data_IF_850617965924
#
_entry.id   IF_850617965924
#
_cell.length_a   1.000
_cell.length_b   1.000
_cell.length_c   1.000
_cell.angle_alpha   90.00
_cell.angle_beta   90.00
_cell.angle_gamma   90.00
#
_symmetry.space_group_name_H-M   'P 1'
#
loop_
_entity.id
_entity.type
_entity.pdbx_description
1 polymer ?
#
# COMPACT_ATOMS: atom_id res chain seq x y z
N UNK A 1 4.73 60.47 -50.47
CA UNK A 1 4.53 60.01 -49.21
C UNK A 1 4.21 58.48 -48.78
N UNK A 2 5.08 57.99 -48.63
CA UNK A 2 4.90 55.99 -48.34
C UNK A 2 4.46 55.81 -47.11
N UNK A 3 3.16 55.47 -47.07
CA UNK A 3 2.84 54.90 -45.41
C UNK A 3 3.57 53.03 -45.35
N UNK A 4 4.62 52.85 -44.35
CA UNK A 4 5.02 51.77 -43.80
C UNK A 4 3.81 50.99 -42.82
N UNK A 5 3.74 49.74 -43.44
CA UNK A 5 2.82 49.09 -42.74
C UNK A 5 3.45 48.23 -41.58
N UNK A 6 3.48 48.49 -40.54
CA UNK A 6 3.97 47.33 -39.53
C UNK A 6 3.23 46.36 -39.02
N UNK A 7 3.74 45.11 -39.91
CA UNK A 7 3.46 44.07 -39.26
C UNK A 7 3.71 43.55 -38.13
N UNK A 8 2.71 43.17 -37.09
CA UNK A 8 3.27 42.46 -35.79
C UNK A 8 2.86 41.28 -35.79
N UNK A 9 4.15 40.61 -35.15
CA UNK A 9 4.17 39.07 -34.98
C UNK A 9 3.42 39.19 -33.53
N UNK A 10 2.34 38.40 -33.86
CA UNK A 10 1.76 37.67 -31.90
C UNK A 10 2.67 36.07 -32.01
N UNK A 11 3.18 35.73 -31.00
CA UNK A 11 4.15 34.95 -30.85
C UNK A 11 3.24 34.37 -29.88
N UNK A 12 2.32 33.30 -30.22
CA UNK A 12 1.57 32.18 -29.19
C UNK A 12 2.32 31.35 -28.64
N UNK A 13 2.85 32.09 -27.40
CA UNK A 13 3.29 30.61 -26.30
C UNK A 13 2.51 29.97 -25.91
N UNK A 14 2.92 28.74 -26.73
CA UNK A 14 2.15 27.56 -26.50
C UNK A 14 2.66 26.80 -24.54
N UNK A 15 1.80 27.20 -24.03
CA UNK A 15 1.83 26.12 -22.34
C UNK A 15 1.64 24.98 -22.67
N UNK A 16 3.20 24.37 -22.90
CA UNK A 16 2.49 22.80 -22.30
C UNK A 16 2.54 22.68 -20.71
N UNK A 17 1.02 22.32 -20.73
CA UNK A 17 0.58 21.87 -19.18
C UNK A 17 1.21 20.58 -19.19
N UNK A 18 2.33 20.72 -18.15
CA UNK A 18 3.28 19.70 -17.82
C UNK A 18 2.31 18.59 -16.97
N UNK A 19 1.73 17.42 -17.18
CA UNK A 19 0.60 16.76 -16.93
C UNK A 19 1.64 16.11 -15.22
N UNK A 20 1.38 16.36 -14.25
CA UNK A 20 2.09 16.17 -12.85
C UNK A 20 1.43 14.32 -13.05
N UNK A 21 2.22 13.60 -13.25
CA UNK A 21 1.89 11.97 -13.28
C UNK A 21 1.13 11.91 -11.34
N UNK A 22 0.31 11.48 -12.04
CA UNK A 22 -0.97 10.57 -10.66
C UNK A 22 0.49 10.21 -9.47
N UNK A 23 0.44 9.81 -8.28
CA UNK A 23 0.76 9.32 -7.42
C UNK A 23 0.37 8.63 -6.91
N UNK A 24 0.36 6.66 -6.04
CA UNK A 24 -0.52 6.03 -5.02
C UNK A 24 0.77 6.77 -3.54
N UNK A 25 -0.32 6.98 -2.90
CA UNK A 25 0.71 7.00 -1.54
C UNK A 25 0.10 8.71 -1.50
N UNK A 26 -0.03 9.22 -0.35
CA UNK A 26 -0.30 10.85 -0.92
C UNK A 26 1.82 11.77 -0.70
N UNK A 27 1.60 12.38 -1.74
CA UNK A 27 3.17 12.79 -1.56
C UNK A 27 4.00 11.88 -1.75
N UNK A 28 3.74 10.50 -2.21
CA UNK A 28 4.54 9.56 -2.52
C UNK A 28 5.47 9.76 -3.99
N UNK A 29 6.41 9.12 -4.48
CA UNK A 29 6.82 8.74 -6.16
C UNK A 29 6.68 7.38 -5.98
N UNK A 30 6.92 7.22 -7.38
CA UNK A 30 6.60 6.14 -8.34
C UNK A 30 7.86 5.19 -7.65
N UNK A 31 7.47 4.04 -7.37
CA UNK A 31 8.52 2.92 -6.94
C UNK A 31 8.38 2.29 -8.12
N UNK A 32 9.26 1.35 -8.89
CA UNK A 32 9.84 0.58 -9.94
C UNK A 32 10.63 -0.55 -10.09
N UNK A 33 11.12 -0.29 -8.33
CA UNK A 33 12.19 -1.39 -8.10
C UNK A 33 11.74 -2.94 -7.25
N UNK A 34 12.51 -2.90 -6.41
CA UNK A 34 12.42 -4.24 -5.97
C UNK A 34 10.96 -4.94 -5.40
N UNK A 35 10.62 -3.29 -4.33
CA UNK A 35 8.88 -3.59 -3.86
C UNK A 35 7.60 -3.69 -4.78
N UNK A 36 7.88 -2.87 -5.63
CA UNK A 36 6.81 -2.97 -7.25
C UNK A 36 6.77 -4.69 -7.83
N UNK A 37 7.99 -5.59 -7.71
CA UNK A 37 8.10 -6.81 -8.16
C UNK A 37 7.55 -7.32 -6.76
N UNK A 38 7.17 -7.50 -6.01
CA UNK A 38 7.22 -7.67 -4.54
C UNK A 38 5.88 -7.40 -4.17
N UNK A 39 4.51 -6.51 -4.68
CA UNK A 39 3.39 -6.32 -4.55
C UNK A 39 2.08 -6.26 -5.98
N UNK A 40 0.99 -6.78 -5.07
CA UNK A 40 0.05 -6.87 -5.89
C UNK A 40 -1.23 -5.62 -5.70
N UNK A 41 -2.39 -6.20 -6.23
CA UNK A 41 -3.02 -5.11 -6.00
C UNK A 41 -4.93 -6.27 -5.36
N UNK A 42 -5.09 -6.05 -4.49
CA UNK A 42 -6.13 -6.82 -3.79
C UNK A 42 -7.51 -5.94 -4.42
N UNK A 43 -8.22 -6.38 -5.06
CA UNK A 43 -9.79 -6.03 -6.12
C UNK A 43 -10.64 -6.33 -5.52
N UNK A 44 -11.91 -5.71 -5.21
CA UNK A 44 -13.29 -6.28 -4.47
C UNK A 44 -14.25 -5.92 -5.66
N UNK A 45 -15.49 -6.71 -5.67
CA UNK A 45 -16.74 -6.71 -6.25
C UNK A 45 -17.11 -5.43 -6.53
N UNK A 46 -16.68 -4.72 -4.92
CA UNK A 46 -17.90 -3.10 -4.63
C UNK A 46 -16.73 -2.05 -5.03
N UNK A 47 -15.65 -2.08 -5.88
CA UNK A 47 -14.94 -0.94 -5.85
C UNK A 47 -14.06 -1.21 -4.94
N UNK A 48 -13.33 -1.56 -3.65
CA UNK A 48 -12.48 -1.70 -3.25
C UNK A 48 -11.59 -1.82 -3.59
N UNK A 49 -10.32 -1.23 -3.54
CA UNK A 49 -8.93 -1.61 -3.48
C UNK A 49 -8.18 -1.64 -2.76
N UNK A 50 -7.24 -2.43 -2.68
CA UNK A 50 -5.99 -3.00 -1.10
C UNK A 50 -4.83 -3.13 -1.89
N UNK A 51 -3.53 -3.61 -1.12
CA UNK A 51 -2.33 -3.17 -1.49
C UNK A 51 -1.95 -4.74 -1.00
N UNK A 52 -0.89 -5.72 -1.56
CA UNK A 52 -0.81 -7.08 -0.87
C UNK A 52 0.29 -7.27 -1.25
N UNK A 53 1.58 -7.69 -0.19
CA UNK A 53 2.90 -8.41 -0.46
C UNK A 53 2.94 -9.66 -0.73
N UNK A 54 3.39 -9.74 -1.70
CA UNK A 54 4.20 -11.33 -2.58
C UNK A 54 5.10 -11.95 -1.21
N UNK A 55 4.40 -13.44 -0.88
CA UNK A 55 5.17 -13.76 0.33
C UNK A 55 5.92 -15.59 -0.43
N UNK A 56 5.32 -16.14 -1.49
CA UNK A 56 5.65 -16.94 -2.01
C UNK A 56 4.97 -17.11 -3.54
N UNK A 57 5.22 -18.01 -4.08
CA UNK A 57 4.61 -17.86 -5.84
C UNK A 57 3.14 -17.59 -5.45
N UNK A 58 2.02 -18.41 -4.94
CA UNK A 58 0.98 -18.30 -4.81
C UNK A 58 0.39 -17.74 -3.77
N UNK A 59 1.07 -16.93 -3.04
CA UNK A 59 0.65 -16.56 -1.43
C UNK A 59 1.34 -14.87 -1.51
N UNK A 60 -0.10 -14.12 -0.77
CA UNK A 60 0.36 -12.46 -0.40
C UNK A 60 -0.19 -12.91 1.00
N UNK A 61 0.46 -11.91 1.65
CA UNK A 61 -0.15 -10.88 3.10
C UNK A 61 -0.65 -9.50 2.61
N UNK A 62 -1.70 -9.58 3.22
CA UNK A 62 -2.84 -8.35 3.15
C UNK A 62 -2.99 -8.12 4.51
N UNK A 63 -3.77 -6.87 4.70
CA UNK A 63 -5.02 -6.10 5.76
C UNK A 63 -5.97 -7.09 5.61
N UNK A 64 -6.30 -7.37 6.85
CA UNK A 64 -7.72 -8.55 7.06
C UNK A 64 -8.86 -7.88 6.34
N UNK A 65 -9.40 -6.11 6.76
CA UNK A 65 -10.19 -5.70 6.17
C UNK A 65 -10.13 -5.83 4.87
N UNK A 66 -9.35 -6.51 4.04
CA UNK A 66 -9.02 -6.38 2.40
C UNK A 66 -9.88 -7.41 1.68
N UNK A 67 -9.98 -8.42 2.85
CA UNK A 67 -10.22 -9.78 2.38
C UNK A 67 -11.13 -10.38 2.97
N UNK A 68 -11.84 -9.53 4.20
CA UNK A 68 -13.20 -10.03 4.90
C UNK A 68 -14.29 -9.59 4.28
N UNK A 69 -15.55 -9.85 4.42
CA UNK A 69 -17.15 -9.94 4.41
C UNK A 69 -17.41 -11.09 3.19
N UNK A 70 -18.55 -10.08 2.40
CA UNK A 70 -19.68 -10.87 1.76
C UNK A 70 -18.74 -10.63 -0.17
N UNK A 71 -18.00 -9.85 -0.35
CA UNK A 71 -17.61 -9.40 -1.42
C UNK A 71 -16.82 -10.66 -2.25
N UNK A 72 -17.13 -10.34 -3.17
CA UNK A 72 -15.63 -11.27 -4.23
C UNK A 72 -14.48 -10.50 -3.89
N UNK A 73 -13.33 -11.24 -3.89
CA UNK A 73 -11.87 -10.62 -4.07
C UNK A 73 -11.02 -11.74 -5.13
N UNK A 74 -9.93 -10.57 -6.10
CA UNK A 74 -9.58 -10.72 -6.89
C UNK A 74 -7.52 -10.50 -6.54
N UNK A 75 -6.37 -11.23 -6.57
CA UNK A 75 -5.42 -10.53 -7.08
C UNK A 75 -5.66 -9.23 -8.59
N UNK A 76 -4.74 -8.73 -8.42
CA UNK A 76 -4.33 -7.98 -10.05
C UNK A 76 -3.39 -7.77 -9.66
N UNK A 77 -2.60 -7.57 -11.38
CA UNK A 77 -1.76 -7.08 -11.69
C UNK A 77 -2.04 -6.45 -13.34
N UNK A 78 -1.06 -5.75 -13.97
CA UNK A 78 -1.24 -5.52 -15.15
C UNK A 78 -0.10 -6.58 -15.58
N UNK A 79 -0.17 -7.23 -16.55
CA UNK A 79 0.89 -7.75 -18.08
C UNK A 79 1.58 -6.67 -18.73
N UNK A 80 2.66 -7.58 -19.08
CA UNK A 80 3.82 -6.18 -19.55
C UNK A 80 3.65 -5.90 -20.49
N UNK A 81 2.18 -5.78 -21.44
CA UNK A 81 1.32 -5.48 -22.81
C UNK A 81 0.70 -4.63 -21.79
N UNK A 82 0.38 -4.01 -20.87
CA UNK A 82 -0.88 -3.10 -19.62
C UNK A 82 -2.41 -3.81 -19.34
N UNK A 83 -1.87 -5.42 -20.67
CA UNK A 83 -3.48 -5.78 -19.70
C UNK A 83 -3.74 -6.69 -18.60
N UNK A 84 -4.93 -6.08 -17.95
CA UNK A 84 -5.47 -6.31 -16.93
C UNK A 84 -5.74 -7.93 -16.56
N UNK A 85 -4.91 -8.55 -15.28
CA UNK A 85 -4.93 -10.09 -15.05
C UNK A 85 -5.85 -9.58 -13.45
N UNK A 86 -6.35 -10.86 -13.66
CA UNK A 86 -7.24 -10.82 -12.03
C UNK A 86 -6.95 -12.44 -11.63
N UNK A 87 -6.36 -12.59 -10.62
CA UNK A 87 -6.09 -13.79 -10.19
C UNK A 87 -7.38 -14.23 -9.19
N UNK A 88 -7.51 -15.72 -9.31
CA UNK A 88 -8.49 -16.20 -8.31
C UNK A 88 -7.88 -16.69 -7.11
N UNK A 89 -8.50 -16.41 -5.66
CA UNK A 89 -8.21 -16.93 -4.32
C UNK A 89 -8.84 -18.30 -4.19
N UNK A 90 -8.26 -18.93 -3.62
CA UNK A 90 -8.01 -20.34 -3.24
C UNK A 90 -8.37 -20.55 -1.96
N UNK A 91 -7.59 -19.87 -1.19
CA UNK A 91 -8.18 -19.48 0.38
C UNK A 91 -7.69 -18.58 1.03
N UNK A 92 -8.35 -17.90 2.23
CA UNK A 92 -8.20 -17.05 2.90
C UNK A 92 -7.68 -17.38 4.11
N UNK A 93 -6.80 -16.90 5.26
CA UNK A 93 -6.65 -16.88 6.58
C UNK A 93 -6.47 -15.53 7.00
N UNK A 94 -7.44 -15.34 8.15
CA UNK A 94 -7.59 -14.14 8.49
C UNK A 94 -7.18 -14.35 10.15
N UNK A 95 -6.50 -13.02 10.48
CA UNK A 95 -5.73 -13.70 11.60
C UNK A 95 -6.86 -13.39 12.68
N UNK A 96 -6.39 -14.82 14.14
CA UNK A 96 -7.72 -15.31 14.55
C UNK A 96 -8.40 -13.79 15.97
N UNK A 97 -7.05 -12.89 15.83
CA UNK A 97 -7.37 -12.08 16.83
C UNK A 97 -7.66 -10.50 15.82
N UNK A 98 -8.56 -10.45 14.44
CA UNK A 98 -8.84 -9.65 13.99
C UNK A 98 -10.40 -9.38 14.26
N UNK A 99 -10.40 -7.87 14.51
CA UNK A 99 -12.06 -7.61 15.13
C UNK A 99 -12.20 -6.43 14.18
N UNK A 100 -13.26 -6.29 13.25
CA UNK A 100 -13.59 -5.70 12.07
C UNK A 100 -14.12 -4.18 13.23
N UNK A 101 -15.05 -3.99 14.35
CA UNK A 101 -15.49 -2.98 15.02
C UNK A 101 -13.99 -2.51 16.20
N UNK A 102 -12.99 -3.22 15.96
CA UNK A 102 -11.43 -2.23 17.29
C UNK A 102 -12.27 -1.11 17.00
N UNK A 103 -11.93 -0.34 15.75
CA UNK A 103 -11.68 1.16 15.65
C UNK A 103 -12.91 1.79 16.63
N UNK A 104 -13.94 1.22 16.08
CA UNK A 104 -15.66 1.98 17.28
C UNK A 104 -15.27 1.33 18.73
N UNK A 105 -14.55 0.13 18.56
CA UNK A 105 -15.04 -0.20 20.04
C UNK A 105 -13.87 -0.02 21.06
N UNK A 106 -12.56 0.34 20.18
CA UNK A 106 -11.49 1.24 20.67
C UNK A 106 -10.89 -0.25 21.19
N UNK A 107 -11.19 -1.60 21.11
CA UNK A 107 -10.42 -2.64 21.20
C UNK A 107 -9.32 -3.12 20.56
N UNK A 108 -8.18 -3.65 21.01
CA UNK A 108 -7.19 -4.53 20.29
C UNK A 108 -7.74 -5.34 18.71
N UNK A 109 -7.21 -5.06 17.88
CA UNK A 109 -7.10 -6.08 16.69
C UNK A 109 -5.72 -6.01 15.77
N UNK A 110 -5.88 -7.17 15.46
CA UNK A 110 -4.36 -7.04 14.35
C UNK A 110 -5.26 -7.86 12.92
N UNK A 111 -5.32 -6.44 12.34
CA UNK A 111 -5.91 -7.00 10.73
C UNK A 111 -4.76 -7.20 9.93
N UNK A 112 -4.63 -8.11 9.98
CA UNK A 112 -3.78 -9.33 9.23
C UNK A 112 -4.55 -10.28 8.46
N UNK A 113 -4.36 -10.47 6.99
CA UNK A 113 -4.77 -12.04 6.59
C UNK A 113 -3.25 -12.71 5.88
N UNK A 114 -3.53 -13.55 5.37
CA UNK A 114 -3.14 -13.88 3.99
C UNK A 114 -3.78 -14.65 3.28
N UNK A 115 -3.17 -14.42 1.91
CA UNK A 115 -4.45 -15.36 0.60
C UNK A 115 -3.51 -16.28 -0.16
N UNK A 116 -4.10 -17.18 -0.64
CA UNK A 116 -3.50 -18.47 -1.52
C UNK A 116 -4.69 -18.02 -2.78
N UNK A 117 -3.62 -17.60 -3.64
CA UNK A 117 -3.90 -17.98 -4.98
C UNK A 117 -4.40 -19.14 -5.52
N UNK A 118 -5.38 -19.11 -6.72
CA UNK A 118 -5.34 -20.29 -7.37
C UNK A 118 -4.25 -20.73 -8.50
N UNK A 119 -3.28 -19.95 -8.92
CA UNK A 119 -2.56 -20.34 -9.92
C UNK A 119 -1.33 -19.28 -9.78
N UNK A 120 -0.15 -19.86 -9.68
CA UNK A 120 1.54 -19.31 -9.35
C UNK A 120 1.19 -17.98 -9.73
N UNK A 121 1.89 -16.89 -9.66
CA UNK A 121 2.18 -15.32 -10.20
C UNK A 121 3.33 -15.27 -11.36
N UNK A 122 3.51 -14.70 -11.99
CA UNK A 122 4.75 -14.88 -13.00
C UNK A 122 5.72 -14.68 -12.19
N UNK A 123 7.23 -15.12 -13.13
CA UNK A 123 8.31 -15.22 -12.28
C UNK A 123 8.74 -13.73 -11.54
N UNK A 124 8.17 -12.81 -12.96
CA UNK A 124 8.90 -11.27 -12.38
C UNK A 124 8.27 -10.96 -11.13
N UNK A 125 7.59 -11.71 -10.26
CA UNK A 125 6.97 -11.01 -9.07
C UNK A 125 7.65 -12.00 -8.06
N UNK A 126 8.22 -11.71 -6.91
CA UNK A 126 9.45 -12.05 -6.29
C UNK A 126 9.15 -11.94 -5.02
N UNK A 127 9.12 -13.26 -4.14
CA UNK A 127 8.70 -13.29 -2.32
C UNK A 127 9.57 -12.07 -1.60
N UNK A 128 8.68 -11.06 -0.98
CA UNK A 128 9.15 -10.20 0.07
C UNK A 128 10.20 -11.08 1.35
N UNK A 129 10.68 -10.43 1.75
CA UNK A 129 11.62 -11.00 3.44
C UNK A 129 10.54 -10.15 4.27
N UNK A 130 10.16 -10.63 5.15
CA UNK A 130 9.60 -10.16 6.95
C UNK A 130 10.63 -10.37 7.19
N UNK A 131 10.73 -9.34 8.39
CA UNK A 131 11.64 -8.49 9.18
C UNK A 131 11.16 -8.75 10.55
N UNK A 132 11.90 -9.50 11.66
CA UNK A 132 11.49 -9.25 13.28
C UNK A 132 11.87 -8.07 13.76
N UNK A 133 12.67 -7.05 12.65
CA UNK A 133 12.94 -5.87 13.41
C UNK A 133 12.37 -4.89 14.24
N UNK A 134 12.32 -4.31 14.85
CA UNK A 134 12.14 -3.82 15.98
C UNK A 134 12.23 -2.30 15.45
N UNK A 135 11.35 -1.04 14.98
CA UNK A 135 11.73 -0.15 14.51
C UNK A 135 11.31 0.86 15.12
N UNK A 136 12.20 1.89 16.40
CA UNK A 136 11.85 2.13 17.20
C UNK A 136 11.73 3.90 17.00
N UNK A 137 10.45 4.22 17.59
CA UNK A 137 10.65 6.28 17.35
C UNK A 137 11.73 6.95 16.68
N UNK A 138 11.48 8.12 15.70
CA UNK A 138 12.37 8.97 15.01
C UNK A 138 13.10 7.92 13.95
N UNK A 139 12.61 6.21 13.68
CA UNK A 139 13.20 5.22 12.26
C UNK A 139 12.70 6.25 11.67
N UNK A 140 13.39 6.09 10.14
CA UNK A 140 12.70 6.11 9.23
C UNK A 140 12.40 5.13 8.55
N UNK A 141 11.24 4.89 8.08
CA UNK A 141 10.68 3.53 6.97
C UNK A 141 9.97 4.02 6.10
N UNK A 142 10.21 2.95 4.62
CA UNK A 142 9.19 3.30 3.45
C UNK A 142 7.79 2.59 3.85
N UNK A 143 6.79 3.30 3.17
CA UNK A 143 5.50 2.70 3.26
C UNK A 143 5.32 3.05 1.66
N UNK A 144 4.96 2.03 1.39
CA UNK A 144 4.48 1.82 -0.20
C UNK A 144 2.54 1.00 -0.55
N UNK A 145 2.34 1.39 -1.69
CA UNK A 145 1.14 0.91 -2.15
C UNK A 145 0.77 1.02 -3.59
N UNK A 146 -0.64 0.60 -3.92
CA UNK A 146 -1.62 1.04 -4.94
C UNK A 146 -2.60 2.35 -4.65
N UNK A 147 -2.86 2.68 -3.31
CA UNK A 147 -3.08 3.63 -2.89
C UNK A 147 -3.81 5.03 -3.62
N UNK A 148 -4.75 5.88 -3.39
CA UNK A 148 -5.04 7.02 -4.09
C UNK A 148 -4.10 7.95 -3.72
N UNK A 149 -3.64 9.01 -5.02
CA UNK A 149 -2.69 10.28 -4.14
C UNK A 149 -4.06 11.42 -4.15
N UNK A 150 -4.58 11.16 -4.33
CA UNK A 150 -5.85 12.43 -4.14
C UNK A 150 -7.06 11.88 -3.97
N UNK A 151 -7.65 11.99 -2.45
CA UNK A 151 -8.99 12.02 -1.71
C UNK A 151 -10.05 12.52 -2.49
N UNK A 152 -9.74 13.87 -3.29
CA UNK A 152 -10.92 13.96 -4.40
C UNK A 152 -11.12 13.70 -5.17
N UNK A 153 -10.12 12.77 -5.66
CA UNK A 153 -10.74 11.83 -6.86
C UNK A 153 -11.45 10.74 -6.72
N UNK A 154 -12.88 11.05 -6.83
CA UNK A 154 -13.72 9.95 -7.15
C UNK A 154 -14.00 9.17 -8.26
N UNK A 155 -13.28 9.30 -9.11
CA UNK A 155 -12.90 8.55 -10.33
C UNK A 155 -12.10 7.39 -10.24
N UNK A 156 -11.24 7.14 -9.08
CA UNK A 156 -10.60 5.96 -9.11
C UNK A 156 -9.05 6.18 -9.94
N UNK A 157 -8.86 7.41 -10.73
CA UNK A 157 -7.78 7.49 -11.66
C UNK A 157 -6.44 7.59 -10.82
N UNK A 158 -6.65 8.49 -9.58
CA UNK A 158 -5.84 8.74 -9.00
C UNK A 158 -5.20 7.41 -7.82
N UNK A 159 -5.64 5.75 -8.54
CA UNK A 159 -5.60 4.39 -7.89
C UNK A 159 -4.32 3.59 -8.97
N UNK A 160 -3.83 2.90 -8.61
CA UNK A 160 -3.28 2.05 -9.59
C UNK A 160 -2.04 2.45 -9.87
N UNK A 161 -1.39 3.30 -9.80
CA UNK A 161 0.21 3.44 -9.37
C UNK A 161 0.87 2.99 -8.09
N UNK A 162 2.00 1.99 -8.49
CA UNK A 162 2.38 2.20 -7.11
C UNK A 162 3.45 2.88 -6.37
N UNK A 163 3.60 3.42 -5.64
CA UNK A 163 3.86 4.19 -4.97
C UNK A 163 4.42 4.14 -3.32
N UNK A 164 5.67 5.24 -3.34
CA UNK A 164 6.52 4.83 -2.07
C UNK A 164 6.63 6.32 -1.51
N UNK A 165 6.53 5.92 0.07
CA UNK A 165 6.88 7.52 0.81
C UNK A 165 7.77 7.04 1.95
N UNK A 166 9.13 8.12 2.06
CA UNK A 166 9.48 7.79 3.55
C UNK A 166 9.06 8.22 4.80
N UNK A 167 8.71 7.74 5.75
CA UNK A 167 7.91 8.54 6.93
C UNK A 167 8.99 8.19 8.48
N UNK A 168 8.82 9.30 9.15
CA UNK A 168 9.16 9.02 10.51
C UNK A 168 8.47 8.31 11.26
N UNK A 169 9.20 6.84 11.94
CA UNK A 169 8.08 6.08 13.10
C UNK A 169 7.94 7.41 14.22
N UNK A 170 6.45 7.18 14.86
CA UNK A 170 6.11 8.59 15.49
C UNK A 170 5.51 7.03 17.12
N UNK A 171 5.27 7.70 17.96
CA UNK A 171 4.44 6.66 19.10
C UNK A 171 3.35 8.00 19.59
N UNK A 172 2.38 8.10 19.49
CA UNK A 172 1.57 9.05 19.83
C UNK A 172 0.53 8.91 21.18
N UNK A 173 0.56 7.23 20.85
CA UNK A 173 -0.14 6.63 21.83
C UNK A 173 1.00 5.96 22.58
N UNK A 174 2.09 6.18 22.86
CA UNK A 174 3.19 5.26 23.65
C UNK A 174 3.64 3.66 23.11
N UNK A 175 4.60 2.94 23.10
CA UNK A 175 4.93 2.31 22.30
C UNK A 175 4.15 0.75 22.46
N UNK A 176 4.26 0.93 20.65
CA UNK A 176 3.12 -0.48 20.21
C UNK A 176 3.47 -2.01 19.77
N UNK A 177 3.75 -3.19 20.46
CA UNK A 177 4.21 -4.21 19.99
C UNK A 177 3.48 -4.82 19.36
N UNK A 178 2.21 -4.07 18.68
CA UNK A 178 1.21 -4.74 17.40
C UNK A 178 1.39 -3.43 15.94
N UNK A 179 1.45 -2.76 17.22
CA UNK A 179 0.82 -1.58 15.84
C UNK A 179 2.43 -0.79 15.53
N UNK A 180 2.71 -0.15 14.60
CA UNK A 180 3.55 0.71 13.59
C UNK A 180 2.44 2.12 13.68
N UNK A 181 3.13 3.38 14.10
CA UNK A 181 2.54 4.48 14.03
C UNK A 181 3.86 5.35 13.01
N UNK A 182 2.88 5.63 11.97
CA UNK A 182 3.99 6.72 11.13
C UNK A 182 3.58 8.11 10.80
N UNK A 183 4.27 9.22 10.44
CA UNK A 183 4.19 10.44 10.11
C UNK A 183 5.37 10.98 9.12
N UNK A 184 4.53 12.46 8.70
CA UNK A 184 5.52 12.86 7.71
C UNK A 184 6.15 13.86 8.48
N UNK A 185 7.77 13.65 8.68
CA UNK A 185 8.41 14.74 9.20
C UNK A 185 7.96 16.32 8.74
N UNK A 186 8.38 16.15 7.76
CA UNK A 186 8.03 17.48 7.04
C UNK A 186 7.05 18.25 7.15
N UNK A 187 6.10 17.36 7.58
CA UNK A 187 4.42 17.89 7.87
C UNK A 187 4.02 18.78 6.64
N UNK A 188 4.67 18.04 5.31
CA UNK A 188 3.89 17.76 3.95
C UNK A 188 2.96 17.60 3.70
N UNK A 189 2.25 16.62 4.56
CA UNK A 189 1.22 16.01 4.97
C UNK A 189 0.69 14.82 3.88
N UNK A 190 2.33 13.99 3.89
CA UNK A 190 2.25 12.95 3.02
C UNK A 190 2.34 11.50 4.18
N UNK A 191 1.80 10.56 3.24
CA UNK A 191 1.16 9.17 4.28
C UNK A 191 0.33 8.54 3.33
N UNK A 192 0.44 7.30 4.21
CA UNK A 192 -0.82 6.24 3.53
C UNK A 192 -2.19 7.04 2.85
N UNK A 193 -2.86 6.50 2.45
CA UNK A 193 -4.68 6.67 2.02
C UNK A 193 -5.39 5.59 1.30
N UNK A 194 -6.35 5.34 0.90
CA UNK A 194 -7.10 4.66 0.57
C UNK A 194 -6.57 3.75 -0.24
N UNK A 195 -6.48 2.78 -0.71
CA UNK A 195 -5.98 1.36 -1.10
C UNK A 195 -4.18 1.14 -1.02
N UNK A 196 -3.72 1.46 -0.09
CA UNK A 196 -2.64 1.52 0.63
C UNK A 196 -2.66 0.13 1.52
N UNK A 197 -3.54 -0.05 2.43
CA UNK A 197 -4.05 -0.96 3.22
C UNK A 197 -3.86 -2.75 2.86
N UNK A 198 -2.84 -2.85 3.84
CA UNK A 198 -2.25 -4.02 3.05
C UNK A 198 -0.62 -3.94 2.40
N UNK A 199 -0.46 -2.70 2.09
CA UNK A 199 1.30 -3.14 1.35
C UNK A 199 2.00 -2.90 2.49
N UNK A 200 3.28 -2.74 2.37
CA UNK A 200 4.44 -2.94 2.47
C UNK A 200 4.78 -1.83 3.61
N UNK A 201 5.32 -1.72 4.85
CA UNK A 201 5.91 -0.80 5.45
C UNK A 201 7.58 -1.79 5.76
N UNK A 202 8.68 -0.82 5.22
CA UNK A 202 9.96 -1.69 4.93
C UNK A 202 10.73 -0.72 5.89
N UNK A 203 11.79 -1.34 6.33
CA UNK A 203 12.62 -1.03 7.16
C UNK A 203 14.19 -1.59 6.39
N UNK A 204 15.02 -0.78 6.08
CA UNK A 204 16.51 -1.62 4.94
C UNK A 204 15.71 -2.43 4.49
N UNK A 205 15.69 -3.93 3.67
CA UNK A 205 15.54 -4.81 3.10
C UNK A 205 14.36 -5.66 3.61
N UNK A 206 13.63 -5.26 4.68
CA UNK A 206 12.13 -6.24 4.89
C UNK A 206 10.89 -5.44 5.33
N UNK A 207 10.19 -5.81 5.31
CA UNK A 207 9.24 -5.96 5.58
C UNK A 207 8.78 -5.76 6.85
N UNK A 208 8.57 -5.00 7.65
CA UNK A 208 8.19 -4.97 9.50
C UNK A 208 7.15 -4.68 9.80
N UNK A 209 6.08 -4.01 8.85
CA UNK A 209 4.66 -4.14 8.90
C UNK A 209 4.19 -3.93 7.60
N UNK A 210 2.62 -4.38 7.68
CA UNK A 210 1.41 -3.67 6.87
C UNK A 210 0.58 -2.66 7.29
N UNK A 211 0.38 -1.90 5.97
CA UNK A 211 -0.27 -0.59 6.39
C UNK A 211 -1.45 -0.83 6.55
N UNK A 212 -2.69 -1.04 7.66
CA UNK A 212 -3.74 -0.97 7.80
C UNK A 212 -4.63 0.34 7.99
N UNK A 213 -4.29 1.61 8.51
CA UNK A 213 -5.74 3.07 8.62
C UNK A 213 -4.51 4.20 8.34
N UNK A 214 -5.34 4.81 8.28
CA UNK A 214 -4.77 5.86 8.01
C UNK A 214 -5.81 7.00 8.57
N UNK A 215 -5.17 8.37 9.06
CA UNK A 215 -5.82 9.73 8.97
C UNK A 215 -5.24 11.02 8.57
N UNK A 216 -6.07 12.10 8.09
CA UNK A 216 -5.85 13.54 7.84
C UNK A 216 -5.80 14.32 8.48
N UNK A 217 -4.99 15.90 8.07
CA UNK A 217 -5.51 16.66 9.32
C UNK A 217 -6.38 17.54 8.73
N UNK A 218 -7.16 18.38 9.93
CA UNK A 218 -8.42 18.97 9.49
C UNK A 218 -9.87 18.82 8.60
N UNK A 219 -9.62 18.56 7.54
CA UNK A 219 -11.15 18.01 6.99
C UNK A 219 -10.02 16.47 5.59
N UNK A 220 -9.00 16.19 5.42
CA UNK A 220 -8.56 15.46 4.89
C UNK A 220 -9.23 14.12 5.56
N UNK A 221 -8.82 12.72 5.17
CA UNK A 221 -8.86 11.76 6.00
C UNK A 221 -7.14 10.82 5.73
N UNK A 222 -6.27 11.70 4.83
CA UNK A 222 -5.29 10.71 4.84
C UNK A 222 -3.99 11.49 4.75
N UNK A 223 -2.49 11.47 4.78
CA UNK A 223 -1.30 12.27 4.95
C UNK A 223 -1.19 12.73 6.36
N UNK A 224 -1.75 12.46 7.56
CA UNK A 224 -0.93 13.20 9.00
C UNK A 224 -0.54 11.78 9.54
N UNK A 225 -1.53 11.18 9.47
CA UNK A 225 -0.61 9.42 10.54
C UNK A 225 -1.33 8.17 9.75
N UNK A 226 0.06 7.32 9.71
CA UNK A 226 -0.61 5.92 9.26
C UNK A 226 0.04 5.29 10.41
N UNK A 227 -0.47 4.16 10.09
CA UNK A 227 -0.54 2.67 11.22
C UNK A 227 -0.41 1.17 10.10
N UNK A 228 0.31 0.50 10.61
CA UNK A 228 0.41 -0.88 10.39
C UNK A 228 0.59 -1.64 11.23
N UNK A 229 0.04 -3.06 11.09
CA UNK A 229 0.32 -4.12 12.01
C UNK A 229 1.94 -4.64 11.47
N UNK A 230 2.37 -4.97 12.91
CA UNK A 230 4.08 -5.16 12.53
C UNK A 230 3.59 -6.72 12.52
N UNK A 231 4.69 -7.52 11.30
CA UNK A 231 4.77 -8.73 11.09
C UNK A 231 5.72 -9.63 12.00
N UNK A 232 6.72 -8.72 12.80
CA UNK A 232 7.53 -9.63 13.27
C UNK A 232 6.82 -10.73 14.68
N UNK A 233 5.91 -9.88 15.54
CA UNK A 233 5.33 -10.77 16.82
C UNK A 233 4.09 -11.91 16.18
N UNK A 234 4.02 -11.87 15.05
CA UNK A 234 2.85 -12.33 14.35
C UNK A 234 3.72 -13.84 13.44
N UNK A 235 4.74 -13.63 13.44
CA UNK A 235 5.72 -15.03 13.28
C UNK A 235 4.93 -16.39 12.68
N UNK A 236 4.91 -16.33 14.26
CA UNK A 236 4.38 -17.86 14.41
C UNK A 236 3.15 -17.85 13.62
N UNK A 237 1.97 -17.06 13.65
CA UNK A 237 1.06 -17.51 13.03
C UNK A 237 1.10 -17.28 11.68
N UNK A 238 1.82 -16.47 10.88
CA UNK A 238 2.43 -16.43 9.69
C UNK A 238 3.22 -17.57 9.21
N UNK A 239 4.09 -18.08 9.69
CA UNK A 239 4.83 -19.55 9.39
C UNK A 239 3.99 -20.86 9.49
N UNK A 240 3.18 -20.73 10.73
CA UNK A 240 2.07 -21.87 10.60
C UNK A 240 1.19 -21.71 9.83
N UNK A 241 0.44 -20.94 9.18
CA UNK A 241 -0.57 -20.83 8.38
C UNK A 241 -0.24 -20.97 6.76
N UNK A 242 1.42 -20.80 6.87
CA UNK A 242 1.96 -21.15 5.39
C UNK A 242 2.15 -22.65 5.25
N UNK A 243 3.00 -23.03 6.68
CA UNK A 243 3.19 -24.37 6.31
C UNK A 243 2.40 -25.14 6.34
N UNK A 244 1.14 -24.73 6.76
CA UNK A 244 -0.60 -25.61 6.51
C UNK A 244 -0.89 -25.25 4.76
N UNK A 245 -0.04 -24.69 4.17
CA UNK A 245 -0.59 -24.50 2.85
C UNK A 245 1.01 -24.75 1.76
N UNK A 246 2.44 -25.89 2.90
CA UNK A 246 3.19 -26.46 2.03
C UNK A 246 4.26 -25.37 1.81
N UNK A 247 4.21 -23.88 2.30
CA UNK A 247 4.84 -22.67 1.77
C UNK A 247 5.56 -22.16 3.54
N UNK A 248 6.47 -20.99 3.06
CA UNK A 248 7.21 -20.37 3.86
C UNK A 248 7.44 -19.43 3.72
N UNK A 249 7.56 -18.16 4.49
CA UNK A 249 8.20 -17.10 4.80
C UNK A 249 9.52 -16.79 4.47
N UNK A 250 10.25 -16.03 3.90
CA UNK A 250 11.54 -15.76 4.09
C UNK A 250 11.41 -14.32 5.22
N UNK A 251 12.63 -14.79 6.42
CA UNK A 251 13.05 -13.59 7.32
C UNK A 251 14.11 -13.02 7.58
N UNK A 252 14.23 -11.89 7.86
CA UNK A 252 15.54 -12.00 8.33
C UNK A 252 15.27 -11.00 9.41
#
# INVERSE_FOLDING_TARGET
>A
MAQLRSAGLLAATLALALASPAHAVIGGQPENGALSTQSLMILSSNGGVCTAVVLADDVLATAAHCVTGTQEHRAHYRAADGTPVLLEIAAKAVHPEYDADAIATRRRSIDLALVRLKQPLPARFQPASLATANVREGGVVTLAGYGTTDESDKSGRAMGVFNAVDLAVVEPYGPSSILLWLSDAGSAGRGGCQGDSGGPIVAGSGVVALSTWTTGAGQRNCGALSQGVRVGPQRTWIDATLEGWGRRAKWQ
#
